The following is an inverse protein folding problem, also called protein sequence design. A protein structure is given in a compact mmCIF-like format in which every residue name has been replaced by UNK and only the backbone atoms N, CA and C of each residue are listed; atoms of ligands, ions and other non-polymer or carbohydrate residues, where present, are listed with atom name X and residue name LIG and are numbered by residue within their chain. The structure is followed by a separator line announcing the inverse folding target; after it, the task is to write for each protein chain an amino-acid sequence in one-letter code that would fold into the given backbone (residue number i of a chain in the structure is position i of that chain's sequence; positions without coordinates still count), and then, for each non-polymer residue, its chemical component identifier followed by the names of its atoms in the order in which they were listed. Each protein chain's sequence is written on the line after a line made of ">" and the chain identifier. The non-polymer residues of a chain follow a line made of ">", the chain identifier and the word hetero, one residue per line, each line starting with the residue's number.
data_IF_921474097310
#
_entry.id   IF_921474097310
#
_cell.length_a   1.000
_cell.length_b   1.000
_cell.length_c   1.000
_cell.angle_alpha   90.00
_cell.angle_beta   90.00
_cell.angle_gamma   90.00
#
_symmetry.space_group_name_H-M   'P 1'
#
loop_
_entity.id
_entity.type
_entity.pdbx_description
1 polymer ?
#
# COMPACT_ATOMS: atom_id res chain seq x y z
N UNK A 1 9.70 29.46 -0.31
CA UNK A 1 10.53 28.54 -1.34
C UNK A 1 10.55 26.38 -1.35
N UNK A 2 11.08 26.42 0.29
CA UNK A 2 11.37 24.92 0.20
C UNK A 2 10.08 24.04 -0.19
N UNK A 3 8.55 24.13 0.37
CA UNK A 3 7.54 23.48 -0.48
C UNK A 3 7.72 22.97 -1.99
N UNK A 4 8.11 24.60 -2.81
CA UNK A 4 7.83 24.46 -4.01
C UNK A 4 9.10 23.83 -4.92
N UNK A 5 10.11 23.54 -4.31
CA UNK A 5 11.69 23.12 -4.66
C UNK A 5 11.20 21.54 -4.35
N UNK A 6 10.50 21.29 -3.19
CA UNK A 6 9.80 19.28 -3.10
C UNK A 6 8.81 18.95 -3.70
N UNK A 7 8.22 20.16 -4.14
CA UNK A 7 7.03 19.79 -5.04
C UNK A 7 7.56 19.80 -6.78
N UNK A 8 8.49 20.24 -7.30
CA UNK A 8 9.29 20.16 -8.31
C UNK A 8 10.21 18.72 -8.94
N UNK A 9 10.91 18.79 -7.48
CA UNK A 9 11.44 17.25 -7.33
C UNK A 9 10.47 15.79 -7.28
N UNK A 10 9.52 16.34 -6.54
CA UNK A 10 8.62 15.07 -6.68
C UNK A 10 7.47 15.06 -7.99
N UNK A 11 7.27 16.35 -8.79
CA UNK A 11 6.42 15.70 -9.96
C UNK A 11 7.86 15.60 -11.10
N UNK A 12 8.79 16.03 -10.89
CA UNK A 12 9.83 15.23 -11.92
C UNK A 12 10.84 14.26 -11.54
N UNK A 13 10.83 13.60 -10.40
CA UNK A 13 11.45 12.36 -10.03
C UNK A 13 10.90 11.26 -10.71
N UNK A 14 11.69 10.21 -11.15
CA UNK A 14 11.17 8.78 -11.23
C UNK A 14 10.44 7.74 -10.33
N UNK A 15 11.44 7.86 -8.86
CA UNK A 15 11.08 7.37 -7.81
C UNK A 15 10.00 7.09 -7.50
N UNK A 16 9.32 6.79 -7.50
CA UNK A 16 7.76 7.11 -6.45
C UNK A 16 6.68 7.21 -7.36
N UNK A 17 6.84 7.39 -8.64
CA UNK A 17 5.80 7.52 -9.50
C UNK A 17 4.32 6.63 -9.22
N UNK A 18 4.24 5.69 -8.14
CA UNK A 18 2.87 5.25 -8.11
C UNK A 18 2.19 5.91 -7.25
N UNK A 19 3.34 6.57 -6.35
CA UNK A 19 2.33 7.26 -5.13
C UNK A 19 2.48 8.69 -5.13
N UNK A 20 3.07 9.23 -6.46
CA UNK A 20 3.00 10.31 -6.83
C UNK A 20 1.35 10.51 -7.33
N UNK A 21 0.89 9.13 -8.44
CA UNK A 21 -0.80 9.49 -8.57
C UNK A 21 -1.67 9.42 -7.45
N UNK A 22 -1.19 9.16 -6.64
CA UNK A 22 -2.22 9.14 -5.39
C UNK A 22 -2.25 10.45 -4.22
N UNK A 23 -1.20 10.76 -4.24
CA UNK A 23 -0.17 11.73 -3.41
C UNK A 23 0.07 12.87 -4.49
N UNK A 24 -0.78 13.56 -5.42
CA UNK A 24 -0.07 14.75 -6.29
C UNK A 24 0.87 15.44 -6.09
N UNK A 25 0.56 16.31 -4.60
CA UNK A 25 1.06 17.17 -4.25
C UNK A 25 1.83 17.38 -2.86
N UNK A 26 2.93 17.72 -2.53
CA UNK A 26 4.00 17.88 -1.37
C UNK A 26 3.00 19.20 -0.44
N UNK A 27 2.83 18.82 0.71
CA UNK A 27 2.42 19.98 1.21
C UNK A 27 2.38 19.90 2.73
N UNK A 28 2.99 21.32 3.39
CA UNK A 28 3.04 21.28 4.98
C UNK A 28 2.01 20.78 5.71
N UNK A 29 1.00 21.10 4.93
CA UNK A 29 -0.56 20.72 5.72
C UNK A 29 -0.95 19.77 6.42
N UNK A 30 -1.08 18.77 7.15
CA UNK A 30 -1.70 17.49 7.54
C UNK A 30 -2.43 17.33 6.46
N UNK A 31 -2.05 16.18 6.01
CA UNK A 31 -2.81 15.47 5.39
C UNK A 31 -4.40 14.18 5.56
N UNK A 32 -5.33 14.29 5.54
CA UNK A 32 -6.38 13.26 5.90
C UNK A 32 -5.98 11.58 6.11
N UNK A 33 -3.93 11.87 6.00
CA UNK A 33 -3.85 10.31 5.70
C UNK A 33 -3.35 9.86 6.97
N UNK A 34 -3.85 8.54 7.52
CA UNK A 34 -3.57 8.03 8.50
C UNK A 34 -1.91 7.39 8.37
N UNK A 35 -1.24 6.87 9.00
CA UNK A 35 -0.06 6.09 9.29
C UNK A 35 -0.28 4.18 8.07
N UNK A 36 -1.87 3.89 8.58
CA UNK A 36 -2.03 2.40 7.67
C UNK A 36 -2.42 2.91 6.34
N UNK A 37 -2.58 4.63 6.02
CA UNK A 37 -3.16 4.41 4.37
C UNK A 37 -1.75 4.72 3.84
N UNK A 38 -0.66 5.40 4.72
CA UNK A 38 0.68 6.04 4.19
C UNK A 38 1.30 4.37 4.10
N UNK A 39 0.99 3.16 4.66
CA UNK A 39 1.80 2.33 4.75
C UNK A 39 1.17 0.99 3.74
N UNK A 40 -0.07 1.31 3.29
CA UNK A 40 -0.72 0.39 2.26
C UNK A 40 -0.10 1.50 0.61
N UNK A 41 -0.42 2.50 0.72
CA UNK A 41 -0.28 3.16 -0.40
C UNK A 41 0.93 3.00 -0.83
N UNK A 42 2.59 3.32 -0.32
CA UNK A 42 3.37 3.06 -0.26
C UNK A 42 4.59 2.03 -0.69
N UNK A 43 3.30 1.05 0.07
CA UNK A 43 3.60 -0.51 -0.09
C UNK A 43 4.62 -0.47 0.53
N UNK A 44 4.85 -0.34 1.90
CA UNK A 44 6.00 -0.04 2.92
C UNK A 44 5.33 -1.28 4.13
N UNK A 45 6.19 -1.22 4.99
CA UNK A 45 5.75 -1.92 6.52
C UNK A 45 5.44 -3.74 6.25
N UNK A 46 4.35 -4.33 6.28
CA UNK A 46 4.77 -5.68 6.65
C UNK A 46 4.45 -6.72 5.40
N UNK A 47 4.17 -5.84 4.53
CA UNK A 47 4.59 -6.71 3.26
C UNK A 47 5.63 -7.33 2.80
N UNK A 48 5.18 -9.06 2.73
CA UNK A 48 6.46 -9.66 1.93
C UNK A 48 7.36 -9.39 0.84
N UNK A 49 6.47 -8.13 -0.32
CA UNK A 49 7.08 -8.07 -1.05
C UNK A 49 8.09 -6.78 -0.85
N UNK A 50 7.93 -5.97 0.55
CA UNK A 50 9.10 -5.17 0.70
C UNK A 50 10.22 -5.51 1.50
N UNK A 51 9.47 -6.45 2.43
CA UNK A 51 10.53 -7.45 3.16
C UNK A 51 11.96 -7.83 2.19
N UNK A 52 10.92 -8.43 1.60
CA UNK A 52 11.98 -9.35 0.41
C UNK A 52 13.17 -8.04 -0.26
N UNK A 53 12.45 -6.75 -0.89
CA UNK A 53 13.26 -5.81 -1.00
C UNK A 53 14.62 -5.44 -0.33
N UNK A 54 13.97 -5.27 0.61
CA UNK A 54 14.83 -4.60 1.74
C UNK A 54 16.02 -5.85 2.63
N UNK A 55 16.16 -7.24 1.95
CA UNK A 55 16.84 -7.86 2.71
C UNK A 55 15.84 -8.39 4.13
N UNK A 56 15.01 -8.21 4.31
CA UNK A 56 14.26 -8.29 5.91
C UNK A 56 13.84 -9.65 5.90
N UNK A 57 13.52 -10.56 4.41
CA UNK A 57 13.37 -11.54 4.73
C UNK A 57 13.66 -12.52 3.18
N UNK A 58 13.74 -13.58 3.19
CA UNK A 58 14.04 -14.33 1.67
C UNK A 58 12.86 -14.79 0.50
N UNK A 59 11.54 -14.71 1.34
CA UNK A 59 10.90 -14.48 0.47
C UNK A 59 9.77 -13.58 0.44
N UNK A 60 9.27 -13.41 -1.08
CA UNK A 60 8.03 -12.19 -1.02
C UNK A 60 6.74 -13.09 -1.15
N UNK A 61 6.49 -14.19 -1.22
CA UNK A 61 5.36 -14.91 -0.53
C UNK A 61 4.62 -14.28 0.76
N UNK A 62 3.35 -14.66 0.65
CA UNK A 62 2.32 -14.70 1.85
C UNK A 62 2.12 -16.13 2.18
N UNK A 63 1.86 -16.58 3.21
CA UNK A 63 1.48 -17.91 4.10
C UNK A 63 0.25 -18.32 3.17
N UNK A 64 -0.32 -17.75 2.33
CA UNK A 64 -1.36 -18.19 1.66
C UNK A 64 -1.00 -18.65 -0.12
N UNK A 65 0.14 -18.97 -0.23
CA UNK A 65 0.37 -19.01 -1.35
C UNK A 65 -0.24 -17.95 -2.60
N UNK A 66 0.72 -17.20 -3.00
CA UNK A 66 1.22 -15.93 -3.83
C UNK A 66 2.38 -15.39 -3.66
N UNK A 67 2.50 -14.20 -4.62
CA UNK A 67 3.54 -13.09 -4.23
C UNK A 67 2.93 -11.73 -3.82
N UNK A 68 2.84 -11.38 -2.86
CA UNK A 68 2.37 -10.99 -1.74
C UNK A 68 2.83 -9.46 -2.37
N UNK A 69 2.45 -8.64 -2.97
CA UNK A 69 2.45 -6.86 -2.80
C UNK A 69 0.98 -6.49 -1.79
N UNK A 70 1.17 -5.46 -1.45
CA UNK A 70 0.08 -4.25 -0.38
C UNK A 70 -1.47 -4.77 -1.02
N UNK A 71 -1.89 -4.90 -2.69
CA UNK A 71 -3.10 -5.44 -3.44
C UNK A 71 -3.53 -6.73 -3.07
N UNK A 72 -2.12 -7.80 -2.93
CA UNK A 72 -3.16 -8.96 -2.09
C UNK A 72 -3.59 -9.18 -0.97
N UNK A 73 -3.28 -8.19 -0.13
CA UNK A 73 -4.12 -8.22 0.97
C UNK A 73 -5.13 -8.06 0.79
N UNK A 74 -5.69 -6.90 -0.12
CA UNK A 74 -6.70 -6.12 -0.56
C UNK A 74 -7.62 -7.14 -1.08
N UNK A 75 -7.35 -7.90 -2.29
CA UNK A 75 -7.87 -8.38 -3.07
C UNK A 75 -8.05 -10.04 -3.26
N UNK A 76 -6.98 -10.69 -2.35
CA UNK A 76 -6.50 -12.05 -2.95
C UNK A 76 -6.61 -12.81 -1.13
N UNK A 77 -5.84 -12.35 -0.85
CA UNK A 77 -5.41 -12.90 0.57
C UNK A 77 -6.19 -13.78 1.51
N UNK A 78 -6.29 -15.01 1.71
CA UNK A 78 -7.25 -16.04 2.31
C UNK A 78 -7.51 -15.36 4.03
N UNK A 79 -6.46 -14.52 4.53
CA UNK A 79 -6.33 -14.15 6.08
C UNK A 79 -7.29 -13.14 6.32
N UNK A 80 -7.49 -12.57 4.92
CA UNK A 80 -8.31 -11.00 4.99
C UNK A 80 -9.22 -10.78 4.33
N UNK A 81 -9.73 -12.29 4.01
CA UNK A 81 -11.24 -12.33 3.08
C UNK A 81 -12.79 -11.30 3.13
N UNK A 82 -12.64 -11.19 4.72
CA UNK A 82 -13.89 -10.55 5.31
C UNK A 82 -13.74 -8.52 4.63
N UNK A 83 -12.54 -8.39 4.69
CA UNK A 83 -12.23 -6.70 3.75
C UNK A 83 -11.77 -6.71 2.34
N UNK A 84 -12.26 -7.68 1.29
CA UNK A 84 -11.58 -7.79 0.41
C UNK A 84 -12.70 -6.34 -0.51
N UNK A 85 -11.65 -6.04 -1.15
CA UNK A 85 -12.18 -5.23 -2.76
C UNK A 85 -12.05 -6.11 -3.72
N UNK A 86 -13.14 -5.45 -4.58
CA UNK A 86 -13.09 -5.78 -6.08
C UNK A 86 -10.98 -5.61 -6.58
N UNK A 87 -10.89 -7.13 -7.33
CA UNK A 87 -9.46 -7.13 -8.00
C UNK A 87 -9.83 -6.26 -9.18
N UNK A 88 -8.53 -5.39 -9.19
CA UNK A 88 -8.43 -4.72 -10.46
C UNK A 88 -8.66 -5.69 -11.79
N UNK A 89 -8.83 -5.24 -12.83
CA UNK A 89 -8.16 -5.90 -14.03
C UNK A 89 -6.42 -5.61 -14.29
N UNK A 90 -5.62 -6.15 -15.42
CA UNK A 90 -4.09 -6.07 -14.94
C UNK A 90 -4.10 -4.53 -15.51
N UNK A 91 -4.59 -3.87 -16.35
CA UNK A 91 -4.03 -2.49 -16.73
C UNK A 91 -4.58 -1.37 -16.06
N UNK A 92 -5.61 -1.64 -14.83
CA UNK A 92 -6.30 -0.63 -14.47
C UNK A 92 -5.81 -0.67 -13.23
N UNK A 93 -4.51 -0.94 -12.55
CA UNK A 93 -4.19 -0.99 -10.70
C UNK A 93 -3.86 0.23 -10.57
N UNK A 94 -3.56 1.56 -11.31
CA UNK A 94 -3.12 2.33 -10.63
C UNK A 94 -4.80 3.18 -10.71
N UNK A 95 -5.65 3.21 -11.39
CA UNK A 95 -7.13 3.44 -11.27
C UNK A 95 -7.80 3.28 -9.85
N UNK A 96 -7.35 1.77 -10.23
CA UNK A 96 -8.29 1.02 -8.95
C UNK A 96 -7.21 1.99 -7.43
N UNK A 97 -6.33 2.05 -7.77
CA UNK A 97 -5.58 2.46 -6.18
C UNK A 97 -6.22 4.11 -6.00
N UNK A 98 -6.19 4.46 -7.14
CA UNK A 98 -7.03 5.96 -7.08
C UNK A 98 -7.76 6.01 -6.31
N UNK A 99 -8.87 5.18 -6.86
CA UNK A 99 -10.66 4.85 -6.74
C UNK A 99 -10.88 4.85 -4.80
N UNK A 100 -9.80 3.76 -4.64
CA UNK A 100 -9.53 3.25 -3.06
C UNK A 100 -9.17 4.62 -2.18
N UNK A 101 -8.14 5.51 -2.94
CA UNK A 101 -7.64 6.33 -2.07
C UNK A 101 -8.25 7.63 -1.60
N UNK A 102 -9.40 7.63 -3.02
CA UNK A 102 -10.28 8.56 -2.51
C UNK A 102 -11.81 7.87 -2.10
N UNK A 103 -12.12 6.94 -1.98
CA UNK A 103 -13.26 6.53 -1.18
C UNK A 103 -12.76 5.81 0.61
N UNK A 104 -13.72 6.66 1.42
CA UNK A 104 -13.79 6.56 2.69
C UNK A 104 -13.68 5.07 3.09
N UNK A 105 -15.01 4.42 3.12
CA UNK A 105 -15.41 3.05 2.99
C UNK A 105 -13.71 2.23 2.90
N UNK A 106 -13.43 1.95 1.45
CA UNK A 106 -11.89 1.54 0.84
C UNK A 106 -10.76 1.81 1.84
N UNK A 107 -10.76 2.70 2.32
CA UNK A 107 -9.72 3.11 3.26
C UNK A 107 -9.95 2.98 4.27
N UNK A 108 -11.03 2.61 4.88
CA UNK A 108 -11.34 2.18 6.14
C UNK A 108 -10.85 0.72 6.03
N UNK A 109 -11.65 -0.26 5.02
CA UNK A 109 -10.83 -1.40 5.14
C UNK A 109 -9.66 -1.98 5.20
N UNK A 110 -8.99 -0.50 3.69
CA UNK A 110 -7.54 -0.79 4.28
C UNK A 110 -6.38 -0.40 5.28
N UNK A 111 -7.11 0.03 5.98
CA UNK A 111 -6.78 0.53 7.98
C UNK A 111 -7.08 -0.77 8.32
N UNK A 112 -7.97 -1.30 8.63
CA UNK A 112 -8.16 -2.85 9.06
C UNK A 112 -7.44 -3.85 8.78
N UNK A 113 -6.93 -3.97 7.21
CA UNK A 113 -6.36 -4.73 6.75
C UNK A 113 -4.96 -4.59 7.31
N UNK A 114 -4.28 -3.33 7.50
CA UNK A 114 -3.01 -3.33 7.56
C UNK A 114 -2.78 -3.18 9.07
N UNK A 115 -3.75 -3.09 9.90
CA UNK A 115 -3.37 -3.01 11.46
C UNK A 115 -3.75 -4.54 11.50
N UNK A 116 -4.42 -5.78 11.08
CA UNK A 116 -4.83 -6.67 11.18
C UNK A 116 -2.97 -7.10 11.01
N UNK A 117 -2.66 -7.49 10.21
CA UNK A 117 -1.05 -7.40 9.44
C UNK A 117 -0.50 -7.80 10.80
N UNK A 118 -0.61 -6.26 11.04
CA UNK A 118 0.70 -5.83 12.12
C UNK A 118 0.13 -5.92 13.55
N UNK A 119 -0.50 -5.99 14.01
CA UNK A 119 -1.15 -7.20 15.22
C UNK A 119 -0.77 -8.94 15.25
N UNK A 120 -0.97 -9.41 13.95
CA UNK A 120 -0.75 -10.67 13.35
C UNK A 120 0.13 -11.07 12.78
N UNK A 121 1.71 -10.57 12.84
CA UNK A 121 2.69 -10.79 11.98
C UNK A 121 3.23 -12.45 12.22
N UNK A 122 2.99 -12.89 12.98
CA UNK A 122 3.36 -14.87 12.65
C UNK A 122 2.19 -15.19 11.74
N UNK A 123 1.49 -15.06 11.80
CA UNK A 123 0.75 -15.59 10.60
C UNK A 123 0.95 -15.22 9.33
N UNK A 124 1.74 -13.82 8.80
CA UNK A 124 1.92 -13.54 7.65
C UNK A 124 3.53 -13.42 7.62
N UNK A 125 4.18 -14.37 8.53
CA UNK A 125 6.03 -14.66 8.30
C UNK A 125 5.79 -15.89 7.28
N UNK A 126 6.54 -15.53 5.85
CA UNK A 126 7.19 -16.68 5.06
C UNK A 126 7.57 -17.29 5.41
N UNK A 127 7.29 -18.70 4.77
CA UNK A 127 7.53 -20.33 5.82
C UNK A 127 9.38 -20.02 5.33
#
# INVERSE_FOLDING_TARGET
>A
MQCEEWQTSWKNGDTGRKLYNIMLSVSLRPTNWIREDVIFFSQHGPFSAYLKRFHLSDSDYCSGGGICPARHYATECIYTVSWHMRKPARNFEQEWLKRIANNLVSRHKIRVIVKFISENRELFRPP
#
